data_IF_834771249663
#
_entry.id   IF_834771249663
#
_cell.length_a   1.000
_cell.length_b   1.000
_cell.length_c   1.000
_cell.angle_alpha   90.00
_cell.angle_beta   90.00
_cell.angle_gamma   90.00
#
_symmetry.space_group_name_H-M   'P 1'
#
loop_
_entity.id
_entity.type
_entity.pdbx_description
1 polymer ?
#
# COMPACT_ATOMS: atom_id res chain seq x y z
N UNK A 1 17.20 -16.36 -18.85
CA UNK A 1 16.87 -15.01 -19.59
C UNK A 1 15.82 -14.76 -19.30
N UNK A 2 15.61 -13.57 -19.35
CA UNK A 2 13.77 -12.45 -19.26
C UNK A 2 12.96 -13.17 -20.46
N UNK A 3 12.19 -13.25 -20.02
CA UNK A 3 10.86 -13.34 -21.18
C UNK A 3 10.49 -11.96 -21.93
N UNK A 4 9.69 -12.26 -23.04
CA UNK A 4 8.95 -10.78 -23.60
C UNK A 4 7.59 -11.12 -24.41
N UNK A 5 7.05 -9.92 -24.28
CA UNK A 5 5.75 -9.87 -25.25
C UNK A 5 5.66 -8.57 -25.75
N UNK A 6 5.32 -8.79 -27.01
CA UNK A 6 4.59 -7.88 -27.74
C UNK A 6 3.44 -7.32 -27.22
N UNK A 7 2.80 -5.63 -27.96
CA UNK A 7 1.50 -5.32 -28.00
C UNK A 7 0.67 -6.25 -29.07
N UNK A 8 1.17 -6.78 -29.70
CA UNK A 8 0.32 -7.58 -31.08
C UNK A 8 0.04 -8.93 -30.27
N UNK A 9 0.34 -9.58 -29.20
CA UNK A 9 0.03 -10.87 -28.82
C UNK A 9 -0.80 -10.47 -28.24
N UNK A 10 -1.89 -11.51 -28.10
CA UNK A 10 -2.92 -11.65 -27.77
C UNK A 10 -3.12 -11.89 -26.29
N UNK A 11 -1.72 -12.70 -26.03
CA UNK A 11 -1.27 -12.39 -24.11
C UNK A 11 -1.05 -10.92 -23.55
N UNK A 12 -1.19 -9.86 -24.00
CA UNK A 12 -0.50 -8.48 -23.94
C UNK A 12 -1.93 -8.28 -22.95
N UNK A 13 -1.95 -7.49 -21.94
CA UNK A 13 -2.66 -7.01 -21.22
C UNK A 13 -3.53 -6.10 -21.92
N UNK A 14 -4.94 -6.33 -22.07
CA UNK A 14 -6.08 -5.17 -22.82
C UNK A 14 -6.32 -4.21 -22.11
N UNK A 15 -6.37 -3.70 -21.22
CA UNK A 15 -5.92 -2.06 -20.04
C UNK A 15 -4.93 -1.46 -20.86
N UNK A 16 -3.95 -2.06 -20.82
CA UNK A 16 -2.76 -1.10 -21.14
C UNK A 16 -2.37 -1.74 -22.26
N UNK A 17 -3.08 -2.36 -23.54
CA UNK A 17 -2.95 -2.29 -24.95
C UNK A 17 -3.80 -1.06 -25.35
N UNK A 18 -5.39 -0.75 -25.19
CA UNK A 18 -5.99 0.14 -25.09
C UNK A 18 -5.37 1.44 -25.43
N UNK A 19 -4.37 1.28 -24.54
CA UNK A 19 -3.51 2.63 -24.73
C UNK A 19 -2.80 3.43 -25.71
N UNK A 20 -3.04 4.81 -26.10
CA UNK A 20 -1.97 5.31 -26.84
C UNK A 20 -0.63 5.37 -27.23
N UNK A 21 -0.47 5.52 -25.81
CA UNK A 21 1.06 5.07 -25.34
C UNK A 21 1.39 3.96 -24.07
N UNK A 22 0.62 2.77 -24.62
CA UNK A 22 1.21 1.64 -24.74
C UNK A 22 2.25 1.51 -24.57
N UNK A 23 3.56 0.37 -24.38
CA UNK A 23 4.92 -0.01 -24.65
C UNK A 23 4.47 -1.39 -25.68
N UNK A 24 4.96 -0.95 -26.91
CA UNK A 24 5.36 -2.20 -27.63
C UNK A 24 6.00 -3.17 -27.38
N UNK A 25 6.73 -2.99 -26.98
CA UNK A 25 7.22 -4.40 -26.53
C UNK A 25 7.36 -4.50 -24.83
N UNK A 26 7.50 -5.41 -23.94
CA UNK A 26 7.22 -5.65 -22.53
C UNK A 26 8.23 -7.02 -22.37
N UNK A 27 9.34 -7.04 -21.17
CA UNK A 27 10.30 -8.01 -20.79
C UNK A 27 9.61 -8.13 -19.36
N UNK A 28 9.70 -9.63 -18.99
CA UNK A 28 9.34 -9.79 -17.88
C UNK A 28 9.96 -11.24 -16.95
N UNK A 29 10.06 -10.90 -15.90
CA UNK A 29 10.09 -12.52 -14.97
C UNK A 29 9.37 -12.95 -14.10
N UNK A 30 9.16 -13.90 -14.06
CA UNK A 30 8.34 -14.39 -13.18
C UNK A 30 6.72 -14.96 -13.67
N UNK A 31 5.41 -15.06 -13.02
CA UNK A 31 4.20 -15.62 -13.74
C UNK A 31 3.36 -15.06 -14.44
N UNK A 32 3.59 -15.18 -15.92
CA UNK A 32 2.85 -13.76 -16.73
C UNK A 32 1.58 -14.65 -17.03
N UNK A 33 1.88 -15.98 -17.08
CA UNK A 33 0.01 -16.31 -17.59
C UNK A 33 -0.94 -16.56 -15.95
N UNK A 34 -0.23 -17.15 -15.20
CA UNK A 34 -1.11 -17.18 -13.62
C UNK A 34 -1.69 -15.86 -13.62
N UNK A 35 -0.84 -14.49 -13.47
CA UNK A 35 -1.29 -13.19 -13.37
C UNK A 35 -2.16 -13.00 -14.80
N UNK A 36 -2.14 -13.09 -15.86
CA UNK A 36 -2.83 -12.41 -17.05
C UNK A 36 -3.95 -13.30 -17.91
N UNK A 37 -3.52 -14.64 -17.67
CA UNK A 37 -4.55 -15.71 -18.46
C UNK A 37 -5.93 -15.86 -17.29
N UNK A 38 -6.87 -16.02 -18.35
CA UNK A 38 -7.93 -16.11 -18.06
C UNK A 38 -8.81 -17.26 -18.49
N UNK A 39 -9.05 -18.33 -17.33
CA UNK A 39 -10.10 -19.69 -17.84
C UNK A 39 -10.84 -19.11 -17.95
N UNK A 40 -11.83 -19.96 -19.80
CA UNK A 40 -12.53 -19.26 -20.22
C UNK A 40 -13.07 -17.82 -21.05
N UNK A 41 -11.68 -17.23 -21.11
CA UNK A 41 -11.65 -16.44 -22.60
C UNK A 41 -12.42 -14.97 -22.98
N UNK A 42 -12.82 -14.74 -21.63
CA UNK A 42 -13.49 -13.09 -21.61
C UNK A 42 -12.92 -11.93 -20.44
N UNK A 43 -11.99 -12.32 -19.65
CA UNK A 43 -11.60 -10.93 -19.08
C UNK A 43 -10.32 -10.96 -18.74
N UNK A 44 -10.02 -9.53 -19.49
CA UNK A 44 -8.39 -9.55 -19.67
C UNK A 44 -7.26 -9.32 -18.28
N UNK A 45 -6.28 -9.92 -18.08
CA UNK A 45 -5.74 -9.99 -16.55
C UNK A 45 -5.42 -8.43 -15.91
N UNK A 46 -5.46 -6.77 -16.44
CA UNK A 46 -5.78 -6.06 -15.84
C UNK A 46 -6.98 -5.75 -15.18
N UNK A 47 -8.07 -6.44 -15.72
CA UNK A 47 -9.09 -5.94 -14.57
C UNK A 47 -9.13 -6.59 -13.31
N UNK A 48 -8.12 -7.35 -12.74
CA UNK A 48 -8.10 -7.88 -11.46
C UNK A 48 -6.55 -6.82 -10.90
N UNK A 49 -6.20 -5.81 -11.52
CA UNK A 49 -5.11 -5.04 -11.26
C UNK A 49 -5.23 -4.18 -10.38
N UNK A 50 -4.76 -3.79 -9.00
CA UNK A 50 -4.83 -2.36 -8.51
C UNK A 50 -3.06 -1.64 -8.36
N UNK A 51 -3.62 -0.89 -9.23
CA UNK A 51 -2.12 0.26 -8.59
C UNK A 51 -2.41 0.63 -7.56
N UNK A 52 -0.73 0.24 -6.53
CA UNK A 52 -0.58 1.18 -4.83
C UNK A 52 0.28 2.34 -5.28
N UNK A 53 0.64 3.45 -5.08
CA UNK A 53 1.27 4.14 -5.64
C UNK A 53 1.72 5.44 -3.83
N UNK A 54 2.72 5.70 -3.35
CA UNK A 54 2.49 6.75 -2.73
C UNK A 54 3.74 7.66 -2.71
N UNK A 55 3.53 8.44 -1.26
CA UNK A 55 5.46 9.15 -1.22
C UNK A 55 6.28 7.77 -0.67
N UNK A 56 7.57 8.17 -1.10
CA UNK A 56 9.14 7.26 -0.67
C UNK A 56 9.50 7.51 0.90
N UNK A 57 8.97 9.05 1.46
CA UNK A 57 9.06 9.26 2.77
C UNK A 57 7.88 8.87 3.56
N UNK A 58 7.40 7.27 3.66
CA UNK A 58 6.19 7.01 3.95
C UNK A 58 6.21 7.22 5.53
N UNK A 59 5.02 7.65 6.47
CA UNK A 59 4.90 7.87 7.33
C UNK A 59 3.99 6.16 8.06
N UNK A 60 4.15 6.38 9.80
CA UNK A 60 3.62 5.35 10.20
C UNK A 60 2.56 4.66 10.26
N UNK A 61 1.44 6.45 10.06
CA UNK A 61 -0.25 5.83 9.41
C UNK A 61 -0.03 5.51 8.04
N UNK A 62 0.96 5.91 6.77
CA UNK A 62 0.80 5.49 5.81
C UNK A 62 1.41 3.76 5.58
N UNK A 63 2.25 3.03 6.34
CA UNK A 63 2.31 2.25 6.53
C UNK A 63 1.42 1.31 7.01
N UNK A 64 0.54 1.35 8.11
CA UNK A 64 -0.14 0.62 8.88
C UNK A 64 -1.79 0.47 7.29
N UNK A 65 -1.50 1.77 6.84
CA UNK A 65 -3.40 1.96 5.76
C UNK A 65 -2.44 1.17 4.49
N UNK A 66 -1.44 1.43 4.21
CA UNK A 66 -0.98 -0.01 2.94
C UNK A 66 -1.02 -1.41 3.27
N UNK A 67 -0.80 -1.47 4.37
CA UNK A 67 -0.75 -3.17 5.06
C UNK A 67 -2.00 -3.19 5.00
N UNK A 68 -2.74 -2.60 5.89
CA UNK A 68 -4.34 -2.98 5.99
C UNK A 68 -4.79 -3.68 4.67
N UNK A 69 -4.97 -2.17 4.21
CA UNK A 69 -5.60 -1.49 2.90
C UNK A 69 -5.19 -2.62 1.49
N UNK A 70 -3.99 -2.63 1.57
CA UNK A 70 -2.95 -3.61 0.40
C UNK A 70 -3.45 -5.23 1.05
N UNK A 71 -3.23 -5.42 1.87
CA UNK A 71 -3.39 -6.92 2.58
C UNK A 71 -4.57 -7.67 2.42
N UNK A 72 -5.93 -6.77 2.52
CA UNK A 72 -7.23 -7.76 2.54
C UNK A 72 -7.25 -7.56 0.78
N UNK A 73 -7.08 -6.54 0.23
CA UNK A 73 -7.01 -6.60 -1.54
C UNK A 73 -6.60 -8.05 -1.65
N UNK A 74 -5.55 -8.13 -1.47
CA UNK A 74 -4.70 -8.76 -2.29
C UNK A 74 -5.19 -10.53 -1.44
N UNK A 75 -5.50 -10.29 -0.78
CA UNK A 75 -5.93 -11.82 0.26
C UNK A 75 -7.32 -11.91 -1.13
N UNK A 76 -7.92 -10.89 -0.94
CA UNK A 76 -9.26 -10.72 -2.07
C UNK A 76 -8.60 -11.84 -3.23
N UNK A 77 -8.14 -11.77 -3.47
CA UNK A 77 -7.07 -12.30 -5.18
C UNK A 77 -6.96 -11.10 -6.08
N UNK A 78 -7.22 -9.60 -5.71
CA UNK A 78 -7.14 -8.73 -6.31
C UNK A 78 -5.22 -8.40 -6.58
N UNK A 79 -4.60 -8.56 -7.84
CA UNK A 79 -2.91 -8.30 -8.08
C UNK A 79 -3.01 -7.20 -7.51
N UNK A 80 -1.73 -6.92 -7.19
CA UNK A 80 -1.08 -5.22 -6.32
C UNK A 80 -0.11 -5.16 -7.69
N UNK A 81 -0.34 -3.61 -8.04
CA UNK A 81 0.82 -3.38 -9.41
C UNK A 81 1.61 -1.91 -8.46
N UNK A 82 3.01 -2.31 -8.45
CA UNK A 82 3.65 -0.92 -8.04
C UNK A 82 4.78 -1.17 -8.33
N UNK A 83 5.37 0.31 -8.01
CA UNK A 83 6.70 0.63 -8.68
C UNK A 83 7.88 0.01 -8.44
N UNK A 84 8.07 -0.70 -7.30
CA UNK A 84 9.56 -1.43 -6.83
C UNK A 84 10.15 -0.36 -6.34
N UNK A 85 9.95 1.01 -5.83
CA UNK A 85 10.60 2.03 -4.71
C UNK A 85 10.47 1.77 -3.03
N UNK A 86 11.43 2.57 -2.49
CA UNK A 86 11.07 2.11 -1.39
C UNK A 86 9.85 3.32 -1.12
N UNK A 87 9.41 2.70 0.57
CA UNK A 87 8.26 3.71 0.88
C UNK A 87 6.83 2.86 0.45
N UNK A 88 5.71 3.47 0.16
CA UNK A 88 4.13 2.69 -0.37
C UNK A 88 4.32 1.63 -1.19
N UNK A 89 5.32 1.88 -2.13
CA UNK A 89 5.86 1.19 -3.13
C UNK A 89 5.78 -0.80 -2.66
N UNK A 90 7.23 -0.23 -1.71
CA UNK A 90 7.61 -1.36 -1.48
C UNK A 90 6.50 -2.24 -0.01
N UNK A 91 6.24 -1.42 0.60
CA UNK A 91 5.39 -1.82 1.46
C UNK A 91 4.41 -2.42 0.89
N UNK A 92 3.24 -1.90 -0.26
CA UNK A 92 2.46 -2.66 -0.98
C UNK A 92 2.83 -3.87 -1.70
N UNK A 93 3.84 -3.97 -2.31
CA UNK A 93 4.23 -5.39 -2.27
C UNK A 93 4.61 -6.43 -1.16
N UNK A 94 5.00 -5.78 -0.25
CA UNK A 94 5.20 -6.66 0.89
C UNK A 94 3.83 -7.10 1.47
N UNK A 95 3.20 -5.95 1.84
CA UNK A 95 1.69 -6.34 2.19
C UNK A 95 0.91 -7.32 1.61
N UNK A 96 0.87 -7.35 0.15
CA UNK A 96 0.41 -8.35 -0.99
C UNK A 96 0.61 -9.81 -0.63
N UNK A 97 2.08 -9.77 -0.52
CA UNK A 97 3.14 -11.10 -0.25
C UNK A 97 2.45 -11.70 0.79
N UNK A 98 2.57 -10.86 2.21
CA UNK A 98 2.41 -11.68 3.59
C UNK A 98 0.58 -12.18 3.56
N UNK A 99 -0.26 -11.06 2.73
CA UNK A 99 -1.29 -11.90 1.86
C UNK A 99 -1.42 -12.69 1.43
N UNK A 100 -0.50 -13.31 0.96
CA UNK A 100 -0.70 -15.01 0.04
C UNK A 100 -1.09 -14.30 -0.99
N UNK A 101 -1.08 -13.11 -1.21
CA UNK A 101 -1.40 -12.22 -2.75
C UNK A 101 -0.87 -12.51 -4.01
N UNK A 102 -0.71 -11.70 -5.12
CA UNK A 102 0.04 -12.09 -6.55
C UNK A 102 0.65 -10.19 -6.23
N UNK A 103 1.75 -9.54 -6.86
CA UNK A 103 2.33 -8.50 -6.81
C UNK A 103 3.03 -8.42 -8.26
N UNK A 104 3.09 -7.31 -8.76
CA UNK A 104 3.38 -6.99 -10.30
C UNK A 104 4.35 -5.84 -9.78
N UNK A 105 6.13 -5.80 -10.03
CA UNK A 105 7.02 -4.85 -9.31
C UNK A 105 7.28 -4.16 -11.19
N UNK A 106 6.91 -2.90 -11.25
CA UNK A 106 6.98 -2.18 -12.52
C UNK A 106 8.72 -1.31 -12.41
N UNK A 107 9.28 -1.92 -13.50
CA UNK A 107 10.72 -1.57 -13.29
C UNK A 107 11.32 -0.19 -14.27
N UNK A 108 12.14 0.97 -13.53
CA UNK A 108 12.28 2.08 -14.12
C UNK A 108 13.66 1.62 -15.00
N UNK A 109 14.33 0.62 -15.20
CA UNK A 109 15.71 -0.03 -15.55
C UNK A 109 15.04 -1.39 -16.47
N UNK A 110 16.49 -1.64 -17.10
CA UNK A 110 16.21 -3.23 -18.07
C UNK A 110 15.85 -4.17 -17.34
N UNK A 111 15.83 -5.23 -17.46
CA UNK A 111 14.97 -6.76 -16.89
C UNK A 111 15.89 -7.40 -16.16
N UNK A 112 16.79 -7.00 -16.23
CA UNK A 112 18.44 -7.95 -15.47
C UNK A 112 19.25 -7.05 -14.65
N UNK A 113 18.52 -5.61 -14.09
CA UNK A 113 19.15 -4.48 -13.05
C UNK A 113 17.39 -4.92 -12.25
N UNK A 114 18.47 -5.40 -10.90
CA UNK A 114 17.37 -5.10 -9.97
C UNK A 114 17.70 -3.62 -9.38
N UNK A 115 17.01 -2.66 -9.40
CA UNK A 115 16.80 -1.46 -8.78
C UNK A 115 15.67 -0.99 -7.94
N UNK A 116 15.82 -0.27 -6.95
CA UNK A 116 17.11 -0.01 -5.96
C UNK A 116 17.68 -1.72 -5.46
N UNK A 117 19.17 -1.78 -5.40
CA UNK A 117 19.73 -3.20 -5.49
C UNK A 117 19.35 -3.40 -4.00
N UNK A 118 19.24 -3.07 -2.94
CA UNK A 118 19.19 -2.85 -1.55
C UNK A 118 17.52 -3.87 -1.20
N UNK A 119 17.06 -3.70 -2.07
CA UNK A 119 15.62 -4.39 -2.58
C UNK A 119 15.05 -5.86 -3.03
N UNK A 120 16.98 -6.46 -3.72
CA UNK A 120 17.15 -7.70 -4.24
C UNK A 120 16.18 -8.70 -3.23
N UNK A 121 16.10 -8.71 -1.88
CA UNK A 121 15.25 -9.41 -1.16
C UNK A 121 13.89 -9.89 -1.68
N UNK A 122 13.67 -8.03 -1.44
CA UNK A 122 11.95 -8.21 -2.06
C UNK A 122 11.78 -8.63 -3.62
N UNK A 123 12.70 -8.55 -4.30
CA UNK A 123 12.57 -8.97 -5.78
C UNK A 123 12.60 -10.30 -6.00
N UNK A 124 13.37 -10.92 -5.43
CA UNK A 124 13.42 -12.56 -4.99
C UNK A 124 11.67 -12.77 -4.84
N UNK A 125 11.40 -12.80 -3.52
CA UNK A 125 10.38 -13.59 -2.69
C UNK A 125 9.09 -12.75 -3.96
N UNK A 126 9.01 -11.76 -4.67
CA UNK A 126 7.88 -11.67 -5.66
C UNK A 126 8.11 -12.65 -6.66
N UNK A 127 9.29 -12.90 -7.20
CA UNK A 127 9.28 -13.93 -8.24
C UNK A 127 8.57 -15.49 -7.46
N UNK A 128 9.28 -15.90 -6.08
CA UNK A 128 9.03 -17.06 -5.84
C UNK A 128 7.96 -17.53 -5.43
N UNK A 129 7.04 -16.51 -5.13
CA UNK A 129 5.65 -16.11 -4.76
C UNK A 129 4.78 -16.49 -6.02
N UNK A 130 5.59 -16.36 -7.42
CA UNK A 130 4.36 -16.59 -8.18
C UNK A 130 3.67 -14.88 -8.56
N UNK A 131 4.52 -13.98 -8.29
CA UNK A 131 4.51 -12.66 -8.85
C UNK A 131 5.28 -11.76 -10.25
N UNK A 132 5.19 -10.89 -10.68
CA UNK A 132 5.98 -10.64 -11.69
C UNK A 132 6.66 -9.46 -11.66
N UNK A 133 7.74 -9.47 -12.18
CA UNK A 133 8.83 -8.28 -12.66
C UNK A 133 8.56 -8.03 -14.04
N UNK A 134 8.31 -6.43 -14.10
CA UNK A 134 7.89 -6.27 -15.66
C UNK A 134 9.13 -5.16 -15.67
N UNK A 135 9.34 -4.57 -17.31
CA UNK A 135 10.00 -3.42 -17.57
C UNK A 135 9.78 -3.53 -19.08
N UNK A 136 9.76 -1.90 -19.49
CA UNK A 136 9.57 -1.44 -20.65
C UNK A 136 11.13 -1.31 -21.49
N UNK A 137 12.10 -1.94 -20.44
CA UNK A 137 13.58 -2.19 -21.14
C UNK A 137 14.09 -3.13 -20.99
N UNK A 138 15.08 -3.69 -22.09
CA UNK A 138 16.40 -4.93 -22.31
C UNK A 138 17.12 -5.06 -21.52
N UNK A 139 17.76 -6.04 -21.31
CA UNK A 139 18.83 -6.09 -20.35
C UNK A 139 19.25 -5.46 -19.79
N UNK A 140 20.28 -4.57 -19.43
CA UNK A 140 21.16 -3.62 -18.12
C UNK A 140 20.47 -2.63 -18.02
N UNK A 141 19.56 -1.85 -19.15
CA UNK A 141 19.57 -0.34 -19.17
C UNK A 141 19.31 0.19 -17.84
N UNK A 142 19.87 1.17 -17.56
CA UNK A 142 20.39 1.98 -16.13
C UNK A 142 19.00 2.25 -15.63
N UNK A 143 18.65 2.85 -14.16
CA UNK A 143 17.32 3.32 -13.87
C UNK A 143 18.05 5.03 -14.35
N UNK A 144 17.49 5.76 -14.82
CA UNK A 144 17.84 7.13 -15.21
C UNK A 144 16.19 7.73 -14.71
N UNK A 145 16.84 9.32 -14.46
CA UNK A 145 15.68 10.25 -13.37
C UNK A 145 14.30 9.95 -14.83
N UNK A 146 14.50 10.32 -15.87
CA UNK A 146 13.32 10.63 -16.33
C UNK A 146 12.93 8.78 -17.02
N UNK A 147 13.24 7.97 -16.39
CA UNK A 147 12.67 6.69 -16.42
C UNK A 147 11.73 6.09 -15.57
N UNK A 148 11.60 6.90 -14.00
CA UNK A 148 10.92 6.68 -13.10
C UNK A 148 9.27 7.46 -13.72
N UNK A 149 9.13 8.66 -13.93
CA UNK A 149 8.05 9.33 -14.30
C UNK A 149 7.38 8.14 -15.63
N UNK A 150 8.38 7.83 -16.65
CA UNK A 150 7.91 7.53 -17.93
C UNK A 150 7.50 6.16 -17.31
N UNK A 151 7.81 5.06 -16.85
CA UNK A 151 7.46 4.01 -15.92
C UNK A 151 6.00 3.85 -15.35
N UNK A 152 5.60 5.17 -15.16
CA UNK A 152 4.41 5.02 -14.33
C UNK A 152 3.14 5.36 -15.28
N UNK A 153 3.51 5.35 -16.25
CA UNK A 153 1.59 4.82 -17.87
C UNK A 153 1.76 3.14 -17.46
N UNK A 154 2.58 2.71 -17.32
CA UNK A 154 2.89 1.01 -17.02
C UNK A 154 2.06 0.66 -16.11
N UNK A 155 2.24 1.47 -14.57
CA UNK A 155 1.67 0.89 -13.12
C UNK A 155 0.32 1.14 -13.53
N UNK A 156 0.02 2.24 -13.89
CA UNK A 156 -1.53 3.10 -14.12
C UNK A 156 -2.37 2.09 -15.37
N UNK A 157 -1.80 2.04 -16.48
CA UNK A 157 -2.02 0.99 -17.93
C UNK A 157 -2.39 -0.33 -17.15
N UNK A 158 -1.53 -0.47 -16.35
CA UNK A 158 -1.82 -2.26 -16.12
C UNK A 158 -3.15 -2.38 -14.89
N UNK A 159 -3.58 -1.41 -14.55
CA UNK A 159 -4.54 -1.45 -13.56
C UNK A 159 -5.80 -0.64 -13.74
N UNK A 160 -6.62 -1.57 -13.58
CA UNK A 160 -8.31 -0.99 -13.52
C UNK A 160 -8.51 0.05 -12.45
N UNK A 161 -7.89 -0.22 -11.84
CA UNK A 161 -7.54 1.59 -10.28
C UNK A 161 -6.58 1.28 -9.95
N UNK A 162 -6.06 3.21 -9.41
CA UNK A 162 -5.40 3.20 -8.58
C UNK A 162 -5.56 3.97 -7.40
N UNK A 163 -4.99 3.19 -5.98
CA UNK A 163 -4.72 3.66 -5.34
C UNK A 163 -3.65 4.88 -4.72
N UNK A 164 -3.80 5.96 -3.88
CA UNK A 164 -2.84 6.63 -3.44
C UNK A 164 -2.54 6.66 -1.81
N UNK A 165 -1.70 6.17 -1.50
CA UNK A 165 -1.85 6.05 0.25
C UNK A 165 -1.66 7.72 0.99
N UNK A 166 -0.11 8.44 0.14
CA UNK A 166 0.30 9.15 0.83
C UNK A 166 1.04 10.08 0.04
N UNK A 167 0.61 11.36 -0.46
CA UNK A 167 1.60 12.14 -1.54
C UNK A 167 1.65 13.70 -0.76
N UNK A 168 3.00 14.03 -0.71
CA UNK A 168 2.70 15.66 -0.46
C UNK A 168 2.55 16.33 -1.93
N UNK A 169 3.13 17.44 -2.34
CA UNK A 169 2.07 18.08 -3.20
C UNK A 169 3.24 17.95 -4.75
N UNK A 170 4.65 17.71 -4.77
CA UNK A 170 5.47 17.43 -5.38
C UNK A 170 5.75 15.76 -5.64
N UNK A 171 4.88 15.16 -5.12
CA UNK A 171 5.01 13.76 -4.99
C UNK A 171 4.73 13.20 -6.44
N UNK A 172 6.06 11.83 -6.89
CA UNK A 172 5.81 11.41 -7.67
C UNK A 172 4.60 10.23 -7.79
N UNK A 173 3.94 9.96 -7.24
CA UNK A 173 2.97 9.42 -7.21
C UNK A 173 1.13 10.11 -7.90
N UNK A 174 1.29 11.45 -7.72
CA UNK A 174 0.45 12.06 -8.39
C UNK A 174 1.06 12.11 -9.76
N UNK A 175 1.70 12.03 -10.37
CA UNK A 175 1.54 11.60 -11.70
C UNK A 175 0.80 9.97 -11.97
N UNK A 176 1.39 9.20 -11.67
CA UNK A 176 0.51 7.99 -11.43
C UNK A 176 -1.17 8.36 -11.40
N UNK A 177 -1.33 9.25 -10.35
CA UNK A 177 -3.34 9.31 -10.02
C UNK A 177 -3.50 10.19 -11.64
N UNK A 178 -2.56 11.24 -11.97
CA UNK A 178 -3.24 11.82 -13.01
C UNK A 178 -3.13 10.93 -14.18
N UNK A 179 -2.41 9.96 -14.60
CA UNK A 179 -2.42 8.90 -15.71
C UNK A 179 -3.47 8.32 -15.60
N UNK A 180 -3.84 7.98 -14.22
CA UNK A 180 -4.79 7.58 -13.90
C UNK A 180 -6.27 7.56 -14.22
N UNK A 181 -6.44 8.82 -14.15
CA UNK A 181 -7.15 10.03 -14.51
C UNK A 181 -7.60 9.95 -15.89
N UNK A 182 -6.47 10.32 -16.66
CA UNK A 182 -6.32 10.76 -18.27
C UNK A 182 -6.76 9.11 -18.73
N UNK A 183 -6.49 8.01 -18.16
CA UNK A 183 -6.69 6.44 -19.17
C UNK A 183 -8.24 6.01 -18.66
N UNK A 184 -8.74 6.68 -17.35
CA UNK A 184 -10.13 6.69 -17.35
C UNK A 184 -10.33 5.60 -16.30
N UNK A 185 -9.20 5.68 -15.38
CA UNK A 185 -9.05 4.20 -14.52
C UNK A 185 -9.98 5.06 -13.18
N UNK A 186 -10.28 4.41 -12.17
CA UNK A 186 -10.83 4.87 -10.68
C UNK A 186 -9.76 4.99 -9.80
N UNK A 187 -9.85 6.39 -9.53
CA UNK A 187 -8.62 6.74 -8.49
C UNK A 187 -9.69 6.88 -7.17
N UNK A 188 -8.63 5.79 -5.77
CA UNK A 188 -8.95 5.99 -4.68
C UNK A 188 -7.93 6.84 -4.15
N UNK A 189 -8.09 7.20 -2.88
CA UNK A 189 -7.01 7.82 -2.01
C UNK A 189 -7.64 7.62 -0.51
N UNK A 190 -6.67 7.61 0.48
CA UNK A 190 -6.45 7.34 1.79
C UNK A 190 -7.04 8.73 2.11
N UNK A 191 -7.69 8.78 3.04
CA UNK A 191 -7.59 10.08 3.87
C UNK A 191 -6.27 9.87 4.82
N UNK A 192 -5.73 11.42 4.53
CA UNK A 192 -4.72 11.36 5.63
C UNK A 192 -4.94 12.78 6.70
N UNK A 193 -3.90 12.46 7.93
CA UNK A 193 -4.18 13.62 8.95
C UNK A 193 -3.67 15.03 8.15
N UNK A 194 -4.71 15.73 8.46
CA UNK A 194 -3.77 17.47 7.77
C UNK A 194 -3.08 18.09 7.72
N UNK A 195 -2.58 17.42 9.27
CA UNK A 195 -1.32 18.77 9.68
C UNK A 195 -0.06 17.85 8.80
N UNK A 196 -0.03 16.45 8.31
CA UNK A 196 0.85 15.82 7.42
C UNK A 196 1.41 16.37 6.72
N UNK A 197 2.62 16.91 6.35
CA UNK A 197 3.35 17.20 5.27
C UNK A 197 2.84 16.16 3.36
N UNK A 198 2.71 14.66 4.02
CA UNK A 198 2.56 13.88 2.81
C UNK A 198 0.69 13.77 2.65
N UNK A 199 0.02 14.72 3.39
CA UNK A 199 -1.34 14.44 2.79
C UNK A 199 -1.49 15.62 1.61
N UNK A 200 -1.05 17.10 1.24
CA UNK A 200 -1.70 17.69 0.62
C UNK A 200 -1.73 17.39 -0.24
N UNK A 201 -1.10 16.62 -1.21
CA UNK A 201 -1.40 15.65 -2.42
C UNK A 201 -2.62 14.58 -2.83
N UNK A 202 -2.72 14.30 -1.63
CA UNK A 202 -3.83 13.13 -1.27
C UNK A 202 -5.32 14.26 -0.95
N UNK A 203 -5.53 15.32 -0.38
CA UNK A 203 -6.15 16.26 0.27
C UNK A 203 -6.47 16.80 -0.87
N UNK A 204 -5.92 17.17 -2.30
CA UNK A 204 -6.02 17.70 -3.51
C UNK A 204 -6.89 16.93 -4.47
N UNK A 205 -6.56 15.87 -4.27
CA UNK A 205 -6.90 14.41 -5.72
C UNK A 205 -8.43 13.83 -4.85
N UNK A 206 -8.46 13.99 -3.25
CA UNK A 206 -10.12 13.80 -3.00
C UNK A 206 -11.02 14.99 -3.10
N UNK A 207 -10.21 16.79 -3.12
CA UNK A 207 -11.40 17.55 -3.50
C UNK A 207 -11.61 17.41 -5.32
N UNK A 208 -10.82 17.04 -5.94
CA UNK A 208 -10.75 17.20 -7.41
C UNK A 208 -11.58 15.46 -7.49
N UNK A 209 -12.02 14.62 -6.80
CA UNK A 209 -13.28 13.95 -6.95
C UNK A 209 -12.48 12.30 -7.18
N UNK A 210 -11.42 11.93 -6.45
CA UNK A 210 -10.86 10.64 -6.19
C UNK A 210 -12.24 10.36 -5.00
N UNK A 211 -11.99 9.19 -5.21
CA UNK A 211 -13.08 8.25 -3.93
C UNK A 211 -11.90 7.79 -2.44
N UNK A 212 -12.58 8.38 -1.68
CA UNK A 212 -12.39 7.90 -0.48
C UNK A 212 -12.03 6.28 -0.21
N UNK A 213 -11.04 5.38 -0.10
CA UNK A 213 -10.91 4.22 0.68
C UNK A 213 -10.22 4.55 1.93
N UNK A 214 -11.15 4.05 2.98
CA UNK A 214 -11.27 4.18 4.42
C UNK A 214 -10.95 2.69 4.56
N UNK A 215 -11.13 1.73 3.69
CA UNK A 215 -10.80 0.71 4.03
C UNK A 215 -10.80 -0.43 2.82
N UNK A 216 -10.37 -1.75 2.90
CA UNK A 216 -10.28 -2.86 1.69
C UNK A 216 -12.11 -2.74 1.09
N UNK A 217 -12.80 -2.95 1.66
CA UNK A 217 -14.34 -2.65 1.59
C UNK A 217 -14.46 -1.64 0.24
N UNK A 218 -14.11 -0.84 0.22
CA UNK A 218 -14.25 0.49 -0.81
C UNK A 218 -13.84 -0.08 -2.17
N UNK A 219 -12.59 -0.87 -1.88
CA UNK A 219 -12.29 -0.93 -3.21
C UNK A 219 -12.75 -2.33 -3.33
N UNK A 220 -12.94 -3.25 -3.21
CA UNK A 220 -13.20 -4.43 -3.12
C UNK A 220 -14.77 -4.54 -4.09
N UNK A 221 -15.00 -3.33 -3.75
CA UNK A 221 -17.02 -3.53 -4.44
C UNK A 221 -16.48 -3.33 -5.75
N UNK A 222 -15.88 -2.54 -6.29
CA UNK A 222 -15.63 -1.75 -7.16
C UNK A 222 -15.12 -2.73 -8.23
N UNK A 223 -14.42 -3.92 -7.65
CA UNK A 223 -13.97 -4.81 -8.44
C UNK A 223 -14.55 -6.03 -8.52
N UNK A 224 -16.31 -5.68 -7.69
CA UNK A 224 -16.83 -6.44 -8.14
C UNK A 224 -16.60 -7.91 -6.98
N UNK A 225 -15.93 -7.60 -6.35
CA UNK A 225 -16.20 -8.55 -5.06
C UNK A 225 -17.00 -8.58 -4.24
N UNK A 226 -17.96 -9.42 -3.83
CA UNK A 226 -18.81 -9.78 -2.89
C UNK A 226 -17.96 -9.46 -1.54
N UNK A 227 -17.65 -8.47 -0.47
CA UNK A 227 -17.21 -8.10 0.54
C UNK A 227 -18.65 -8.98 1.43
N UNK A 228 -17.86 -10.67 2.45
CA UNK A 228 -18.52 -10.98 3.40
C UNK A 228 -18.29 -9.84 4.27
N UNK A 229 -19.52 -9.08 4.45
CA UNK A 229 -19.63 -8.24 5.25
C UNK A 229 -18.74 -8.57 6.90
N UNK A 230 -17.46 -8.70 7.05
CA UNK A 230 -16.66 -9.26 8.43
C UNK A 230 -16.76 -7.52 8.95
N UNK A 231 -18.31 -7.04 9.00
CA UNK A 231 -18.11 -6.47 10.79
C UNK A 231 -17.69 -7.32 11.49
N UNK A 232 -15.73 -7.53 11.61
CA UNK A 232 -15.53 -8.13 13.01
C UNK A 232 -15.99 -6.45 13.75
N UNK A 233 -16.36 -6.47 14.42
CA UNK A 233 -16.66 -5.59 15.62
C UNK A 233 -14.52 -5.75 16.31
N UNK A 234 -14.70 -4.41 16.21
CA UNK A 234 -13.44 -4.26 16.99
C UNK A 234 -12.84 -4.94 17.76
N UNK A 235 -13.45 -6.09 18.69
CA UNK A 235 -13.19 -6.94 19.59
C UNK A 235 -12.55 -8.34 19.13
N UNK A 236 -11.97 -8.75 17.39
CA UNK A 236 -11.69 -9.75 17.25
C UNK A 236 -10.81 -9.86 16.02
N UNK A 237 -9.82 -8.37 15.80
CA UNK A 237 -8.59 -8.73 15.35
C UNK A 237 -7.79 -9.68 15.94
N UNK A 238 -6.97 -10.84 15.48
CA UNK A 238 -6.24 -12.12 16.13
C UNK A 238 -5.09 -11.12 16.83
N UNK A 239 -4.75 -11.58 17.81
CA UNK A 239 -3.69 -11.39 18.62
C UNK A 239 -2.20 -11.58 17.75
N UNK A 240 -1.77 -10.56 17.57
CA UNK A 240 -0.03 -10.26 17.99
C UNK A 240 0.00 -10.03 19.00
N UNK A 241 0.59 -10.66 19.98
CA UNK A 241 0.96 -10.58 20.62
C UNK A 241 1.03 -8.48 21.30
N UNK A 242 -0.26 -8.34 21.88
CA UNK A 242 -0.31 -7.20 22.63
C UNK A 242 0.51 -7.65 23.75
N UNK A 243 1.21 -7.01 23.63
CA UNK A 243 2.25 -7.01 25.54
C UNK A 243 0.84 -7.55 26.54
N UNK A 244 1.13 -8.71 27.02
CA UNK A 244 0.27 -9.33 28.05
C UNK A 244 0.04 -8.11 29.54
N UNK A 245 -0.85 -7.06 28.90
CA UNK A 245 -1.06 -5.98 29.99
C UNK A 245 -1.30 -6.29 31.37
N UNK A 246 -0.70 -6.96 31.97
CA UNK A 246 -1.11 -8.24 33.13
C UNK A 246 -1.80 -7.69 34.20
N UNK A 247 -2.07 -6.11 34.57
CA UNK A 247 -2.47 -5.50 35.25
C UNK A 247 -4.07 -4.80 34.96
N UNK A 248 -4.72 -4.94 35.49
CA UNK A 248 -6.06 -3.96 35.32
C UNK A 248 -6.02 -2.20 35.00
N UNK A 249 -4.90 -1.85 36.00
CA UNK A 249 -4.69 -0.11 36.07
C UNK A 249 -3.82 0.34 34.34
N UNK A 250 -3.18 -0.53 34.11
CA UNK A 250 -2.42 -0.59 32.83
C UNK A 250 -3.57 -0.63 31.79
N UNK A 251 -4.53 -1.16 31.67
CA UNK A 251 -5.31 -1.70 30.60
C UNK A 251 -6.31 -1.01 30.42
N UNK A 252 -6.72 -0.02 31.66
CA UNK A 252 -7.72 1.39 32.08
C UNK A 252 -6.50 2.50 31.88
N UNK A 253 -5.27 3.10 31.72
CA UNK A 253 -4.87 3.60 30.78
C UNK A 253 -4.84 3.69 29.69
N UNK A 254 -4.77 2.08 28.98
CA UNK A 254 -5.05 2.56 27.58
C UNK A 254 -5.96 2.70 27.09
N UNK A 255 -6.96 1.93 27.80
CA UNK A 255 -8.86 2.28 27.46
C UNK A 255 -8.88 4.00 27.13
N UNK A 256 -8.38 5.03 28.00
CA UNK A 256 -8.34 6.28 28.11
C UNK A 256 -7.47 6.93 27.07
N UNK A 257 -6.21 6.53 26.68
CA UNK A 257 -5.39 7.13 26.09
C UNK A 257 -5.62 6.43 24.39
N UNK A 258 -6.22 5.55 24.14
CA UNK A 258 -6.66 4.81 23.02
C UNK A 258 -7.72 6.07 22.47
N UNK A 259 -8.39 6.61 23.62
CA UNK A 259 -9.21 7.69 22.70
C UNK A 259 -8.94 9.11 22.79
N UNK A 260 -7.81 9.54 23.22
CA UNK A 260 -7.45 10.93 23.18
C UNK A 260 -5.89 11.05 24.18
N UNK A 261 -4.82 11.28 23.65
CA UNK A 261 -3.92 12.26 24.10
C UNK A 261 -3.83 12.90 25.72
N UNK A 262 -3.38 11.86 26.82
CA UNK A 262 -3.48 13.37 27.81
C UNK A 262 -2.38 13.27 28.63
N UNK A 263 -2.14 14.39 29.39
CA UNK A 263 -1.08 14.68 30.39
C UNK A 263 -1.35 13.83 32.00
N UNK A 264 -0.06 13.35 32.07
CA UNK A 264 0.14 12.32 33.36
C UNK A 264 -1.11 13.33 34.39
N UNK A 265 -1.43 14.31 34.59
CA UNK A 265 -2.19 14.37 35.85
C UNK A 265 -3.73 14.69 35.49
N UNK A 266 -3.35 14.75 34.21
CA UNK A 266 -5.19 14.57 32.97
C UNK A 266 -5.39 13.40 33.71
N UNK A 267 -4.53 12.51 33.56
CA UNK A 267 -5.34 10.79 33.35
C UNK A 267 -5.26 10.58 34.95
N UNK A 268 -4.26 11.01 35.59
CA UNK A 268 -4.83 10.93 37.39
C UNK A 268 -6.21 11.08 38.09
N UNK A 269 -6.77 12.59 37.33
CA UNK A 269 -7.97 12.58 37.78
C UNK A 269 -8.95 11.83 37.21
N UNK A 270 -8.57 11.98 35.77
CA UNK A 270 -9.78 11.05 35.08
C UNK A 270 -10.02 9.41 35.47
N UNK A 271 -8.93 8.55 36.25
CA UNK A 271 -9.09 7.10 36.39
C UNK A 271 -9.20 6.99 37.89
N UNK A 272 -9.38 8.39 38.68
CA UNK A 272 -9.39 8.70 40.23
C UNK A 272 -7.85 8.13 40.76
N UNK A 273 -6.91 7.86 40.06
CA UNK A 273 -5.89 6.73 40.94
C UNK A 273 -4.51 8.15 41.06
N UNK A 274 -4.00 7.70 42.18
CA UNK A 274 -3.28 8.95 42.96
C UNK A 274 -2.08 8.46 41.89
N UNK A 275 -1.54 9.64 41.49
CA UNK A 275 -0.47 10.58 40.47
C UNK A 275 1.21 9.23 40.28
N UNK A 276 1.78 8.93 41.95
CA UNK A 276 2.77 7.65 42.17
C UNK A 276 3.05 6.57 42.20
N UNK A 277 0.78 5.93 41.86
CA UNK A 277 0.52 4.81 41.26
C UNK A 277 0.43 4.53 39.72
N UNK A 278 0.18 5.58 39.32
CA UNK A 278 -0.44 6.00 37.66
C UNK A 278 1.58 5.84 36.88
N UNK A 279 2.26 6.57 37.56
CA UNK A 279 3.81 6.15 37.38
C UNK A 279 4.35 5.09 37.04
N UNK A 280 4.06 3.75 37.98
CA UNK A 280 4.85 2.98 37.73
C UNK A 280 4.14 1.71 36.54
N UNK A 281 2.65 2.19 36.47
CA UNK A 281 2.10 1.71 35.25
C UNK A 281 2.69 2.05 33.97
N UNK A 282 2.76 3.55 34.13
CA UNK A 282 3.11 4.50 32.65
C UNK A 282 4.69 3.94 32.13
N UNK A 283 5.51 4.10 33.30
CA UNK A 283 6.88 3.32 32.72
C UNK A 283 6.48 1.70 32.49
N UNK A 284 5.68 0.98 32.97
CA UNK A 284 5.83 -0.43 32.13
C UNK A 284 5.16 -0.34 30.93
N UNK A 285 4.21 0.15 30.44
CA UNK A 285 3.75 0.72 29.37
C UNK A 285 4.37 1.26 28.39
N UNK A 286 5.63 2.20 28.80
CA UNK A 286 6.69 2.84 27.77
C UNK A 286 7.74 2.12 26.94
N UNK A 287 8.25 1.22 28.50
CA UNK A 287 9.23 -0.25 28.32
C UNK A 287 8.75 -1.08 27.39
N UNK A 288 7.02 -1.54 27.65
CA UNK A 288 6.35 -2.51 26.34
C UNK A 288 6.26 -1.92 25.09
N UNK A 289 6.18 -0.75 24.89
CA UNK A 289 6.62 -0.06 23.31
C UNK A 289 4.94 0.29 23.62
N UNK A 290 3.68 0.16 24.56
CA UNK A 290 2.71 0.30 24.02
C UNK A 290 1.97 1.96 24.68
N UNK A 291 3.10 2.42 25.05
CA UNK A 291 2.79 4.38 24.92
C UNK A 291 4.41 5.09 24.74
N UNK A 292 4.05 6.11 24.60
CA UNK A 292 4.95 6.93 24.16
C UNK A 292 4.69 8.38 24.34
N UNK A 293 5.40 9.09 25.10
CA UNK A 293 5.22 10.85 25.95
C UNK A 293 6.10 11.78 24.79
N UNK A 294 5.05 12.44 24.45
CA UNK A 294 5.72 13.88 23.58
C UNK A 294 4.94 15.04 23.56
N UNK A 295 5.78 16.04 24.31
CA UNK A 295 5.91 17.26 24.56
C UNK A 295 4.42 17.11 25.94
N UNK A 296 5.09 16.02 26.83
CA UNK A 296 3.96 16.11 28.18
C UNK A 296 3.09 15.33 27.91
N UNK A 297 2.48 14.68 27.00
CA UNK A 297 1.53 14.20 26.98
C UNK A 297 1.62 12.91 26.49
N UNK A 298 0.86 11.69 27.40
CA UNK A 298 0.87 10.50 26.65
C UNK A 298 -0.16 9.67 25.25
N UNK A 299 0.56 9.42 24.47
CA UNK A 299 -0.45 9.14 23.40
C UNK A 299 -0.16 7.06 23.10
N UNK A 300 -0.50 6.53 22.75
CA UNK A 300 -0.66 4.93 22.10
C UNK A 300 0.07 4.95 21.00
N UNK A 301 0.97 3.61 21.03
CA UNK A 301 1.92 3.51 19.62
C UNK A 301 1.10 3.10 18.55
#
# INVERSE_FOLDING_TARGET
>A
MADSITKESPRYPTLLGELRDAPKQLYYRGNWDGIFSVEGGSASGGEKCLAVVGTRRMTSYGKRMTEQIVGEVAAAGVTVVSGFMYGIDAEAHKAALRAGGKTIAVMPCGIDVVHPEYQADLYQEILDTGGLVVSEYEGTHPALYWTFPRRNRIVAGLSKATLVVEAGEDSGALITADLAKKYGRKLFAVPNPLTSAVSQGVTRLLKEGATIASSADDILKYFGFRTRSRVRPYSQVGSDPTPQIAGELEQKIMQVLFKESMQIDALARKLKIPAAQLGAAISMLQLEGCITEEQGKLYVV
#
